data_IF_016441509222
#
_entry.id   IF_016441509222
#
_cell.length_a   1.000
_cell.length_b   1.000
_cell.length_c   1.000
_cell.angle_alpha   90.00
_cell.angle_beta   90.00
_cell.angle_gamma   90.00
#
_symmetry.space_group_name_H-M   'P 1'
#
loop_
_entity.id
_entity.type
_entity.pdbx_description
1 polymer ?
#
# COMPACT_ATOMS: atom_id res chain seq x y z
N UNK A 1 -5.99 -16.84 7.60
CA UNK A 1 -6.41 -15.24 7.52
C UNK A 1 -5.18 -14.66 6.88
N UNK A 2 -4.91 -13.60 6.13
CA UNK A 2 -4.45 -12.62 5.44
C UNK A 2 -3.87 -11.74 6.09
N UNK A 3 -2.76 -10.70 5.69
CA UNK A 3 -2.50 -9.46 6.12
C UNK A 3 -2.09 -8.40 5.17
N UNK A 4 -2.45 -7.56 5.49
CA UNK A 4 -2.26 -6.40 4.16
C UNK A 4 -1.23 -5.53 4.99
N UNK A 5 0.10 -4.98 4.76
CA UNK A 5 0.76 -4.01 5.26
C UNK A 5 0.80 -2.38 4.63
N UNK A 6 0.71 -1.99 4.79
CA UNK A 6 0.61 -0.43 4.46
C UNK A 6 2.03 0.27 4.81
N UNK A 7 3.09 0.76 3.73
CA UNK A 7 3.79 1.83 4.09
C UNK A 7 4.32 2.59 3.59
N UNK A 8 4.53 4.13 3.83
CA UNK A 8 4.96 5.21 3.03
C UNK A 8 6.41 5.07 3.27
N UNK A 9 7.04 5.56 1.93
CA UNK A 9 8.49 5.64 1.80
C UNK A 9 8.59 7.15 1.12
N UNK A 10 9.72 7.91 1.66
CA UNK A 10 10.27 9.24 0.92
C UNK A 10 11.46 9.31 0.66
N UNK A 11 11.88 8.95 -0.05
CA UNK A 11 13.76 9.25 -0.38
C UNK A 11 13.93 10.85 -0.39
N UNK A 12 15.08 11.03 0.37
CA UNK A 12 15.54 12.89 -0.03
C UNK A 12 16.26 12.67 -0.93
N UNK A 13 16.40 13.79 -1.88
CA UNK A 13 17.64 13.99 -2.81
C UNK A 13 19.27 13.55 -1.98
N UNK A 14 19.25 13.79 -0.23
CA UNK A 14 20.37 13.59 0.15
C UNK A 14 20.77 11.90 0.35
N UNK A 15 19.99 11.25 -0.43
CA UNK A 15 19.82 9.84 -0.61
C UNK A 15 19.46 9.49 1.11
N UNK A 16 18.77 9.73 1.54
CA UNK A 16 17.75 9.61 3.31
C UNK A 16 16.67 8.80 2.86
N UNK A 17 16.30 7.46 2.93
CA UNK A 17 15.20 6.88 3.18
C UNK A 17 14.53 6.99 4.49
N UNK A 18 13.25 7.31 4.51
CA UNK A 18 12.39 7.48 5.19
C UNK A 18 10.99 6.29 5.22
N UNK A 19 10.53 5.30 6.27
CA UNK A 19 9.46 4.40 5.96
C UNK A 19 8.51 5.04 7.22
N UNK A 20 7.07 4.74 6.63
CA UNK A 20 6.32 5.22 7.72
C UNK A 20 5.55 3.98 7.90
N UNK A 21 5.48 3.48 8.75
CA UNK A 21 4.57 2.40 8.67
C UNK A 21 3.08 2.55 8.92
N UNK A 22 2.38 2.65 8.25
CA UNK A 22 0.65 3.21 8.25
C UNK A 22 -0.46 2.16 9.15
N UNK A 23 -0.14 0.77 8.58
CA UNK A 23 -0.55 -0.25 9.80
C UNK A 23 -0.32 -1.41 9.09
N UNK A 24 -0.81 -2.36 9.64
CA UNK A 24 -1.27 -3.82 9.38
C UNK A 24 -2.65 -4.19 9.69
N UNK A 25 -3.50 -4.42 8.46
CA UNK A 25 -4.82 -5.00 8.48
C UNK A 25 -5.07 -6.45 8.17
N UNK A 26 -6.16 -6.77 8.85
CA UNK A 26 -6.53 -8.41 8.47
C UNK A 26 -7.15 -8.43 6.98
N UNK A 27 -7.17 -8.87 5.99
CA UNK A 27 -7.24 -8.87 4.60
C UNK A 27 -7.68 -10.68 4.65
N UNK A 28 -8.82 -10.31 3.87
CA UNK A 28 -9.15 -11.97 3.38
C UNK A 28 -8.77 -12.59 1.74
N UNK A 29 -7.89 -13.17 2.09
CA UNK A 29 -7.28 -13.87 1.03
C UNK A 29 -7.81 -14.23 -0.60
N UNK A 30 -9.23 -15.07 -0.05
CA UNK A 30 -10.05 -15.23 -1.22
C UNK A 30 -10.73 -14.18 -2.49
N UNK A 31 -10.00 -13.19 -2.04
CA UNK A 31 -10.59 -11.21 -3.00
C UNK A 31 -9.40 -11.12 -3.32
N UNK A 32 -8.40 -11.92 -3.64
CA UNK A 32 -7.13 -11.21 -4.75
C UNK A 32 -7.23 -10.68 -5.97
N UNK A 33 -7.98 -10.07 -6.32
CA UNK A 33 -8.44 -9.14 -7.40
C UNK A 33 -7.08 -7.95 -6.79
N UNK A 34 -6.48 -7.36 -8.08
CA UNK A 34 -5.74 -6.48 -8.15
C UNK A 34 -6.42 -5.31 -7.64
N UNK A 35 -7.84 -5.07 -8.43
CA UNK A 35 -9.15 -4.28 -7.70
C UNK A 35 -8.76 -3.58 -6.12
N UNK A 36 -9.51 -5.10 -5.52
CA UNK A 36 -9.05 -5.19 -3.81
C UNK A 36 -8.45 -4.56 -3.26
N UNK A 37 -7.35 -5.14 -3.43
CA UNK A 37 -5.92 -4.14 -3.10
C UNK A 37 -5.29 -2.71 -2.97
N UNK A 38 -6.09 -1.94 -4.66
CA UNK A 38 -6.51 -0.77 -4.64
C UNK A 38 -7.17 0.27 -3.97
N UNK A 39 -8.65 -0.40 -3.40
CA UNK A 39 -9.39 -0.15 -2.35
C UNK A 39 -8.94 0.03 -1.45
N UNK A 40 -8.66 -0.85 -1.02
CA UNK A 40 -7.80 -0.96 0.12
C UNK A 40 -6.66 0.04 0.71
N UNK A 41 -5.89 0.30 -0.61
CA UNK A 41 -5.00 1.08 0.07
C UNK A 41 -5.10 2.24 0.11
N UNK A 42 -6.21 2.74 -1.07
CA UNK A 42 -6.88 4.08 -1.00
C UNK A 42 -7.31 4.24 0.03
N UNK A 43 -8.46 3.17 0.56
CA UNK A 43 -8.94 3.88 2.07
C UNK A 43 -7.58 3.61 2.90
N UNK A 44 -7.12 3.54 3.49
CA UNK A 44 -5.71 3.75 4.29
C UNK A 44 -5.20 5.00 4.27
N UNK A 45 -4.36 4.79 2.69
CA UNK A 45 -4.31 6.55 2.29
C UNK A 45 -5.44 7.43 2.83
N UNK A 46 -6.33 7.69 2.88
CA UNK A 46 -7.28 8.55 2.94
C UNK A 46 -7.67 8.61 4.41
N UNK A 47 -7.18 8.18 5.47
CA UNK A 47 -7.28 8.12 6.64
C UNK A 47 -5.94 9.00 7.15
N UNK A 48 -5.21 8.94 6.68
CA UNK A 48 -3.82 10.15 6.42
C UNK A 48 -3.82 11.28 5.62
N UNK A 49 -4.89 11.00 4.88
CA UNK A 49 -5.22 12.59 3.93
C UNK A 49 -4.12 12.34 2.69
N UNK A 50 -3.77 11.19 2.39
CA UNK A 50 -2.66 11.02 1.12
C UNK A 50 -3.38 10.84 0.17
N UNK A 51 -3.04 10.86 -1.07
CA UNK A 51 -3.39 10.94 -2.13
C UNK A 51 -2.47 10.69 -3.31
N UNK A 52 -2.97 9.05 -3.99
CA UNK A 52 -1.68 8.61 -5.09
C UNK A 52 -2.17 9.50 -6.22
N UNK A 53 -1.10 10.08 -7.02
CA UNK A 53 -0.45 10.67 -8.07
C UNK A 53 0.54 10.41 -9.39
N UNK A 54 1.15 11.01 -10.18
CA UNK A 54 1.89 10.55 -10.63
C UNK A 54 3.40 10.34 -10.48
N UNK A 55 3.50 10.95 -8.67
CA UNK A 55 5.26 11.15 -8.31
C UNK A 55 4.75 9.84 -7.20
N UNK A 56 3.52 9.67 -7.08
CA UNK A 56 3.34 8.94 -5.80
C UNK A 56 2.31 7.40 -6.40
N UNK A 57 2.79 6.44 -6.57
CA UNK A 57 2.72 5.63 -6.30
C UNK A 57 2.50 4.43 -5.63
N UNK A 58 1.58 2.74 -5.64
CA UNK A 58 1.69 2.14 -4.61
C UNK A 58 2.23 0.85 -5.36
N UNK A 59 3.48 0.15 -4.72
CA UNK A 59 3.83 -0.75 -5.41
C UNK A 59 3.48 -2.56 -4.33
N UNK A 60 2.78 -2.74 -4.84
CA UNK A 60 2.37 -4.19 -4.58
C UNK A 60 2.75 -5.66 -5.47
N UNK A 61 2.61 -6.74 -5.00
CA UNK A 61 3.63 -7.52 -5.13
C UNK A 61 2.56 -8.31 -6.95
N UNK A 62 2.96 -8.60 -7.60
CA UNK A 62 2.51 -9.34 -8.37
C UNK A 62 2.08 -10.92 -8.53
N UNK A 63 1.09 -11.21 -6.95
CA UNK A 63 1.13 -12.49 -7.17
C UNK A 63 0.48 -13.55 -8.21
N UNK A 64 1.23 -14.62 -8.53
CA UNK A 64 1.16 -15.37 -9.88
C UNK A 64 -0.32 -16.17 -9.25
N UNK A 65 -1.14 -15.76 -10.72
CA UNK A 65 -2.57 -16.54 -10.56
C UNK A 65 -2.29 -17.90 -10.34
N UNK A 66 -2.68 -18.41 -9.30
CA UNK A 66 -2.24 -20.56 -9.45
C UNK A 66 -3.66 -20.94 -9.64
#
# INVERSE_FOLDING_TARGET
ISYCGVALRYATDDFQLFTFTLGCFPYNAASHSAQHLREFVNKVLAEYKLVLGTTKFAVTDNEAKY
#
